data_IF_240901162895
#
_entry.id   IF_240901162895
#
_cell.length_a   1.000
_cell.length_b   1.000
_cell.length_c   1.000
_cell.angle_alpha   90.00
_cell.angle_beta   90.00
_cell.angle_gamma   90.00
#
_symmetry.space_group_name_H-M   'P 1'
#
loop_
_entity.id
_entity.type
_entity.pdbx_description
1 polymer ?
#
# COMPACT_ATOMS: atom_id res chain seq x y z
N UNK A 1 -3.84 -21.30 8.79
CA UNK A 1 -4.51 -20.97 9.99
C UNK A 1 -5.89 -20.93 9.89
N UNK A 2 -6.31 -19.59 9.48
CA UNK A 2 -7.90 -19.42 9.49
C UNK A 2 -8.25 -19.87 7.82
N UNK A 3 -7.29 -19.84 6.76
CA UNK A 3 -7.27 -19.99 5.54
C UNK A 3 -8.04 -18.56 4.87
N UNK A 4 -8.25 -17.63 6.02
CA UNK A 4 -9.13 -16.40 4.73
C UNK A 4 -8.05 -15.34 5.13
N UNK A 5 -8.21 -14.12 4.76
CA UNK A 5 -7.22 -12.85 4.84
C UNK A 5 -7.62 -12.37 6.03
N UNK A 6 -6.71 -11.34 6.58
CA UNK A 6 -7.35 -10.72 7.81
C UNK A 6 -8.12 -9.70 7.96
N UNK A 7 -8.43 -9.36 6.59
CA UNK A 7 -10.02 -8.39 5.87
C UNK A 7 -11.22 -8.90 6.23
N UNK A 8 -11.00 -10.46 6.40
CA UNK A 8 -12.41 -11.06 6.50
C UNK A 8 -12.47 -11.09 8.17
N UNK A 9 -14.17 -10.51 8.05
CA UNK A 9 -14.52 -10.28 9.50
C UNK A 9 -14.38 -10.93 10.50
N UNK A 10 -14.43 -12.44 9.93
CA UNK A 10 -14.03 -13.64 11.35
C UNK A 10 -12.78 -13.89 11.55
N UNK A 11 -11.97 -13.48 10.27
CA UNK A 11 -10.02 -13.18 10.43
C UNK A 11 -9.90 -12.22 11.35
N UNK A 12 -10.05 -11.26 11.41
CA UNK A 12 -9.95 -9.98 11.75
C UNK A 12 -9.35 -10.19 13.30
N UNK A 13 -10.47 -10.57 14.12
CA UNK A 13 -10.12 -10.98 15.79
C UNK A 13 -8.88 -11.71 16.32
N UNK A 14 -8.85 -12.44 15.40
CA UNK A 14 -7.00 -13.35 15.30
C UNK A 14 -6.25 -12.94 14.67
N UNK A 15 -5.69 -11.72 13.86
CA UNK A 15 -5.50 -11.07 13.39
C UNK A 15 -4.37 -9.67 14.50
N UNK A 16 -5.76 -9.72 15.10
CA UNK A 16 -6.14 -8.15 16.20
C UNK A 16 -5.08 -9.13 17.56
N UNK A 17 -5.37 -9.92 17.85
CA UNK A 17 -4.84 -10.98 18.94
C UNK A 17 -3.68 -11.18 18.44
N UNK A 18 -3.27 -11.83 17.40
CA UNK A 18 -1.19 -11.54 17.21
C UNK A 18 -0.80 -10.59 17.68
N UNK A 19 -1.29 -9.27 16.83
CA UNK A 19 -0.77 -7.83 17.17
C UNK A 19 -0.75 -7.54 18.88
N UNK A 20 -1.93 -7.54 19.73
CA UNK A 20 -1.80 -7.56 20.85
C UNK A 20 -0.65 -8.70 21.82
N UNK A 21 -0.66 -10.12 21.37
CA UNK A 21 -0.09 -10.72 21.88
C UNK A 21 1.98 -10.48 21.67
N UNK A 22 2.10 -9.40 20.39
CA UNK A 22 3.25 -9.14 20.35
C UNK A 22 3.62 -7.77 21.31
N UNK A 23 2.49 -7.38 21.38
CA UNK A 23 2.52 -6.01 22.49
C UNK A 23 2.99 -6.44 23.87
N UNK A 24 2.23 -7.54 24.00
CA UNK A 24 2.02 -8.05 25.81
C UNK A 24 4.16 -8.04 25.74
N UNK A 25 4.55 -9.06 24.26
CA UNK A 25 5.93 -9.42 24.81
C UNK A 25 6.92 -8.33 24.99
N UNK A 26 6.45 -7.33 24.28
CA UNK A 26 7.31 -5.48 24.22
C UNK A 26 7.24 -5.65 25.44
N UNK A 27 6.00 -5.75 26.14
CA UNK A 27 5.73 -4.91 27.46
C UNK A 27 6.88 -6.21 28.55
N UNK A 28 6.49 -7.55 28.40
CA UNK A 28 7.31 -8.16 29.10
C UNK A 28 9.12 -7.85 29.42
N UNK A 29 9.51 -7.74 27.82
CA UNK A 29 10.57 -7.56 27.82
C UNK A 29 11.38 -6.46 28.41
N UNK A 30 10.40 -4.91 28.08
CA UNK A 30 10.56 -3.73 29.39
C UNK A 30 10.98 -3.88 30.40
N UNK A 31 10.05 -4.78 31.42
CA UNK A 31 9.92 -4.87 32.78
C UNK A 31 11.32 -5.70 32.75
N UNK A 32 12.04 -7.04 32.12
CA UNK A 32 12.59 -7.54 32.20
C UNK A 32 14.21 -6.83 31.86
N UNK A 33 14.61 -6.30 30.88
CA UNK A 33 15.74 -5.66 30.17
C UNK A 33 16.31 -4.02 30.85
N UNK A 34 14.43 -3.47 30.95
CA UNK A 34 14.74 -1.58 31.29
C UNK A 34 15.08 -0.69 30.38
N UNK A 35 14.68 -1.91 28.91
CA UNK A 35 14.98 -1.35 27.78
C UNK A 35 12.99 -0.93 26.48
N UNK A 36 13.17 -0.24 25.69
CA UNK A 36 12.07 0.36 25.50
C UNK A 36 12.15 -0.45 23.90
N UNK A 37 10.95 -1.60 24.30
CA UNK A 37 9.91 -2.43 23.12
C UNK A 37 9.14 -1.85 22.76
N UNK A 38 9.07 -1.57 21.15
CA UNK A 38 7.72 -1.61 20.71
C UNK A 38 7.37 -2.28 18.86
N UNK A 39 5.82 -2.81 18.77
CA UNK A 39 5.72 -3.25 17.89
C UNK A 39 5.96 -1.56 16.80
N UNK A 40 6.36 -2.24 15.63
CA UNK A 40 6.04 -1.60 14.53
C UNK A 40 5.41 -1.79 13.04
N UNK A 41 4.86 -1.12 12.41
CA UNK A 41 4.10 -1.47 11.09
C UNK A 41 5.11 -0.72 10.02
N UNK A 42 6.31 -1.89 9.53
CA UNK A 42 7.17 -1.42 9.04
C UNK A 42 6.85 -1.32 7.65
N UNK A 43 7.18 -0.61 6.57
CA UNK A 43 6.83 0.04 5.70
C UNK A 43 8.07 -0.53 4.48
N UNK A 44 7.21 -1.69 3.98
CA UNK A 44 8.68 -3.17 3.01
C UNK A 44 8.89 -2.49 2.15
N UNK A 45 10.30 -2.17 1.61
CA UNK A 45 10.20 -1.86 0.09
C UNK A 45 10.34 -2.70 -0.84
N UNK A 46 11.92 -2.88 -1.37
CA UNK A 46 12.26 -3.75 -2.29
C UNK A 46 12.18 -4.61 -2.03
N UNK A 47 12.18 -5.46 -0.32
CA UNK A 47 11.86 -6.72 0.03
C UNK A 47 10.72 -7.34 0.06
N UNK A 48 9.57 -7.02 -0.41
CA UNK A 48 8.11 -7.49 -0.78
C UNK A 48 8.50 -7.85 -2.20
N UNK A 49 8.96 -8.15 -3.09
CA UNK A 49 9.73 -8.75 -4.34
C UNK A 49 10.42 -9.72 -3.96
N UNK A 50 11.87 -9.85 -2.92
CA UNK A 50 12.16 -10.79 -2.76
C UNK A 50 11.78 -11.56 -1.76
N UNK A 51 10.85 -11.34 -0.90
CA UNK A 51 9.59 -12.05 -0.49
C UNK A 51 8.73 -13.03 -1.17
N UNK A 52 8.06 -12.61 -1.57
CA UNK A 52 7.32 -13.05 -2.95
C UNK A 52 8.26 -14.52 -3.76
N UNK A 53 9.08 -13.88 -4.60
CA UNK A 53 9.95 -14.55 -4.90
C UNK A 53 10.09 -15.81 -4.01
N UNK A 54 10.72 -15.12 -3.13
CA UNK A 54 11.36 -16.82 -2.05
C UNK A 54 10.39 -17.63 -1.60
N UNK A 55 8.83 -16.79 -1.60
CA UNK A 55 7.54 -17.49 -0.83
C UNK A 55 7.17 -18.67 -2.09
N UNK A 56 7.45 -18.10 -3.33
CA UNK A 56 6.87 -18.94 -4.79
C UNK A 56 8.35 -19.67 -4.92
N UNK A 57 9.23 -19.92 -4.72
CA UNK A 57 10.08 -21.02 -4.97
C UNK A 57 9.96 -21.61 -3.87
N UNK A 58 9.71 -21.80 -2.51
CA UNK A 58 9.66 -22.80 -1.75
C UNK A 58 8.50 -23.40 -1.36
N UNK A 59 6.95 -22.76 -1.80
CA UNK A 59 5.73 -23.36 -1.66
C UNK A 59 5.13 -23.53 -2.87
N UNK A 60 5.90 -22.86 -3.66
CA UNK A 60 4.85 -22.69 -5.27
C UNK A 60 3.75 -21.78 -5.56
N UNK A 61 3.00 -21.52 -6.66
CA UNK A 61 1.98 -21.05 -6.94
C UNK A 61 0.82 -21.27 -6.12
N UNK A 62 0.56 -20.51 -5.22
CA UNK A 62 -0.89 -20.47 -4.39
C UNK A 62 -1.33 -19.01 -4.95
N UNK A 63 -2.62 -19.40 -5.28
CA UNK A 63 -3.53 -18.70 -5.76
C UNK A 63 -3.95 -17.56 -4.35
N UNK A 64 -4.02 -16.15 -4.56
CA UNK A 64 -4.05 -15.39 -3.58
C UNK A 64 -3.07 -15.21 -1.99
N UNK A 65 -2.01 -15.86 -2.42
CA UNK A 65 -0.50 -15.77 -1.41
C UNK A 65 0.39 -15.52 -2.06
N UNK A 66 1.07 -16.65 -3.37
CA UNK A 66 1.78 -16.39 -3.86
C UNK A 66 2.28 -16.46 -5.24
N UNK A 67 0.79 -16.02 -6.04
CA UNK A 67 0.50 -15.90 -7.03
C UNK A 67 1.07 -14.24 -7.78
N UNK A 68 1.54 -13.26 -6.69
CA UNK A 68 2.29 -12.29 -7.03
C UNK A 68 3.75 -12.21 -7.20
N UNK A 69 4.11 -11.16 -7.72
CA UNK A 69 5.57 -10.78 -7.25
C UNK A 69 5.69 -10.09 -5.90
N UNK A 70 4.66 -9.59 -5.27
CA UNK A 70 4.94 -8.51 -4.15
C UNK A 70 3.78 -9.39 -3.14
N UNK A 71 4.11 -8.86 -1.78
CA UNK A 71 3.79 -9.12 -0.68
C UNK A 71 2.85 -8.09 0.14
N UNK A 72 1.68 -8.18 0.46
CA UNK A 72 1.20 -6.94 1.30
C UNK A 72 2.15 -6.73 2.62
N UNK A 73 2.36 -4.97 2.54
CA UNK A 73 2.96 -4.71 3.86
C UNK A 73 2.05 -4.97 5.18
N UNK A 74 2.68 -5.26 6.03
CA UNK A 74 2.52 -5.24 7.56
C UNK A 74 0.74 -5.94 7.45
N UNK A 75 -0.21 -4.89 8.37
CA UNK A 75 -1.37 -5.13 8.65
C UNK A 75 -2.64 -4.42 7.54
N UNK A 76 -1.80 -3.85 6.35
CA UNK A 76 -2.80 -2.88 5.13
C UNK A 76 -3.26 -4.11 5.01
N UNK A 77 -4.69 -3.53 4.21
CA UNK A 77 -5.52 -4.24 3.12
C UNK A 77 -4.80 -4.06 1.64
N UNK A 78 -4.99 -5.26 1.54
CA UNK A 78 -4.56 -5.74 0.16
C UNK A 78 -4.74 -4.93 -0.88
N UNK A 79 -4.00 -4.48 -1.78
CA UNK A 79 -3.60 -3.18 -2.67
C UNK A 79 -5.17 -3.56 -3.79
N UNK A 80 -5.52 -4.90 -4.36
CA UNK A 80 -6.36 -4.90 -5.36
C UNK A 80 -7.38 -5.30 -4.70
N UNK A 81 -8.00 -5.48 -2.74
CA UNK A 81 -8.94 -5.06 -2.63
C UNK A 81 -9.72 -3.84 -3.18
N UNK A 82 -11.31 -4.50 -3.53
CA UNK A 82 -11.91 -3.18 -3.71
C UNK A 82 -12.63 -2.45 -2.54
N UNK A 83 -11.91 -1.57 -1.95
CA UNK A 83 -13.05 -0.74 -0.84
C UNK A 83 -12.62 0.69 -0.76
N UNK A 84 -13.29 1.34 -0.29
CA UNK A 84 -13.56 3.22 -0.13
C UNK A 84 -12.60 2.95 1.07
N UNK A 85 -11.73 5.02 0.95
CA UNK A 85 -11.13 5.31 1.44
C UNK A 85 -11.42 4.89 3.35
N UNK A 86 -13.03 5.33 3.70
CA UNK A 86 -13.58 5.59 4.83
C UNK A 86 -13.40 4.11 5.60
N UNK A 87 -13.89 3.14 4.81
CA UNK A 87 -13.84 1.78 5.45
C UNK A 87 -12.49 1.21 5.45
N UNK A 88 -11.35 1.01 4.46
CA UNK A 88 -9.93 1.18 4.64
C UNK A 88 -9.63 1.51 5.93
N UNK A 89 -9.05 3.11 6.27
CA UNK A 89 -8.88 3.50 7.45
C UNK A 89 -9.70 3.23 8.71
N UNK A 90 -10.94 2.70 8.32
CA UNK A 90 -11.84 1.69 9.61
C UNK A 90 -11.34 1.08 9.98
N UNK A 91 -10.66 0.12 9.17
CA UNK A 91 -10.64 -1.44 9.23
C UNK A 91 -8.66 -1.14 9.78
N UNK A 92 -8.21 -0.01 9.44
CA UNK A 92 -6.66 -0.42 9.85
C UNK A 92 -6.47 0.58 10.93
N UNK A 93 -7.75 1.40 11.44
CA UNK A 93 -7.50 2.16 12.53
C UNK A 93 -6.79 1.47 13.69
N UNK A 94 -7.35 0.12 13.68
CA UNK A 94 -7.38 -0.90 15.06
C UNK A 94 -5.95 -1.42 15.16
N UNK A 95 -5.18 -1.94 14.31
CA UNK A 95 -4.15 -2.35 13.79
C UNK A 95 -2.95 -1.19 14.46
N UNK A 96 -3.60 0.56 13.73
CA UNK A 96 -2.32 1.08 13.97
C UNK A 96 -2.18 1.47 15.39
N UNK A 97 -3.17 1.18 16.40
CA UNK A 97 -3.46 1.54 17.94
C UNK A 97 -2.27 0.38 18.49
N UNK A 98 -2.57 -0.98 18.02
CA UNK A 98 -1.71 -2.23 18.05
C UNK A 98 -0.20 -2.27 17.87
N UNK A 99 0.32 -0.92 17.27
CA UNK A 99 1.54 -0.42 16.34
C UNK A 99 2.25 0.96 16.88
N UNK A 100 2.76 0.51 18.32
CA UNK A 100 3.21 2.13 18.97
C UNK A 100 4.52 2.94 18.32
N UNK A 101 5.20 1.50 17.91
CA UNK A 101 6.21 2.18 17.22
C UNK A 101 6.75 3.19 16.24
N UNK A 102 5.15 2.69 15.45
CA UNK A 102 4.84 3.63 14.03
C UNK A 102 4.43 2.75 12.94
N UNK A 103 3.35 3.29 12.77
CA UNK A 103 2.81 2.69 10.79
C UNK A 103 2.08 3.83 10.55
N UNK A 104 1.74 3.94 8.98
CA UNK A 104 1.14 4.97 7.83
C UNK A 104 0.41 3.80 6.95
N UNK A 105 -0.73 4.51 7.06
CA UNK A 105 -1.83 4.04 6.65
C UNK A 105 -2.07 4.56 4.73
N UNK A 106 -2.35 4.44 4.09
CA UNK A 106 -2.13 4.64 2.30
C UNK A 106 -3.67 4.90 2.01
N UNK A 107 -4.52 6.19 0.98
CA UNK A 107 -5.00 6.02 0.67
C UNK A 107 -4.96 6.41 -1.23
N UNK A 108 -5.08 5.78 -1.94
CA UNK A 108 -4.90 5.69 -3.71
C UNK A 108 -6.57 7.09 -3.48
N UNK A 109 -5.49 8.28 -4.36
CA UNK A 109 -7.08 9.24 -4.92
C UNK A 109 -6.25 9.66 -5.88
N UNK A 110 -7.66 9.93 -6.63
CA UNK A 110 -7.74 9.92 -8.44
C UNK A 110 -7.61 11.69 -8.22
N UNK A 111 -7.44 12.08 -9.27
CA UNK A 111 -6.98 13.90 -9.45
C UNK A 111 -8.41 13.84 -8.56
N UNK A 112 -8.15 15.05 -7.16
CA UNK A 112 -9.07 15.79 -6.52
C UNK A 112 -9.42 17.14 -6.42
N UNK A 113 -8.32 17.87 -7.22
CA UNK A 113 -8.31 19.18 -7.49
C UNK A 113 -9.47 19.96 -7.75
N UNK A 114 -10.89 18.81 -8.30
CA UNK A 114 -12.07 19.36 -8.57
C UNK A 114 -13.20 19.07 -7.06
N UNK A 115 -12.82 18.62 -6.32
CA UNK A 115 -13.37 18.33 -5.08
C UNK A 115 -12.46 18.55 -4.00
N UNK A 116 -12.52 19.44 -3.53
CA UNK A 116 -11.63 19.47 -2.74
C UNK A 116 -12.47 19.27 -1.21
N UNK A 117 -13.83 19.50 -1.15
CA UNK A 117 -14.60 18.98 0.26
C UNK A 117 -14.80 17.55 0.38
N UNK A 118 -14.73 16.50 -0.68
CA UNK A 118 -14.35 15.38 -0.22
C UNK A 118 -12.62 15.39 0.22
N UNK A 119 -11.78 15.84 0.04
CA UNK A 119 -10.75 15.82 0.80
C UNK A 119 -10.50 16.01 1.85
N UNK A 120 -11.08 17.50 2.00
CA UNK A 120 -11.46 17.91 3.86
C UNK A 120 -11.95 17.15 4.24
N UNK A 121 -12.94 16.40 4.26
CA UNK A 121 -14.01 14.89 4.72
C UNK A 121 -13.27 14.07 4.98
N UNK A 122 -12.54 13.49 4.08
CA UNK A 122 -11.62 12.35 4.81
C UNK A 122 -10.25 12.72 5.57
N UNK A 123 -9.72 13.75 5.42
CA UNK A 123 -8.95 14.61 6.28
C UNK A 123 -9.40 14.87 8.00
N UNK A 124 -10.53 15.15 8.42
CA UNK A 124 -11.61 15.26 9.20
C UNK A 124 -11.43 13.81 9.89
N UNK A 125 -12.02 12.66 8.84
CA UNK A 125 -12.22 11.30 9.15
C UNK A 125 -10.97 11.03 9.72
N UNK A 126 -9.44 11.21 9.18
CA UNK A 126 -8.02 11.28 9.72
C UNK A 126 -7.91 11.52 10.68
N UNK A 127 -8.17 12.32 10.87
CA UNK A 127 -7.79 13.56 12.03
C UNK A 127 -8.21 12.78 13.57
N UNK A 128 -10.04 12.00 13.13
CA UNK A 128 -10.98 11.60 14.06
C UNK A 128 -10.48 10.19 14.31
N UNK A 129 -9.44 9.33 13.49
CA UNK A 129 -9.69 7.96 13.72
C UNK A 129 -8.39 7.33 13.56
N UNK A 130 -7.41 7.87 12.65
CA UNK A 130 -5.99 7.62 12.66
C UNK A 130 -5.02 7.93 13.01
N UNK A 131 -3.99 7.49 13.42
CA UNK A 131 -2.94 8.56 13.99
C UNK A 131 -1.63 8.89 12.95
N UNK A 132 -1.46 8.05 11.73
CA UNK A 132 -0.71 8.77 10.63
C UNK A 132 -1.38 7.82 9.23
N UNK A 133 -2.08 9.08 8.38
CA UNK A 133 -2.18 8.35 7.00
C UNK A 133 -1.91 9.62 6.09
N UNK A 134 -1.27 8.98 4.49
CA UNK A 134 -1.22 9.45 3.90
C UNK A 134 -1.64 9.52 2.28
N UNK A 135 -2.36 10.94 1.48
CA UNK A 135 -3.09 10.78 0.14
C UNK A 135 -1.93 10.49 -0.40
N UNK A 136 -2.06 9.57 -1.98
CA UNK A 136 -1.47 9.10 -2.80
C UNK A 136 -2.41 10.11 -4.33
N UNK A 137 -1.37 10.72 -4.59
CA UNK A 137 -2.05 11.03 -6.04
C UNK A 137 -0.93 10.54 -6.89
N UNK A 138 -1.35 10.76 -8.51
CA UNK A 138 -0.90 10.28 -9.23
C UNK A 138 -0.32 11.79 -10.34
N UNK A 139 0.61 12.20 -9.82
CA UNK A 139 1.32 13.62 -10.80
C UNK A 139 2.26 13.41 -11.50
N UNK A 140 2.01 13.00 -12.30
CA UNK A 140 3.43 12.61 -13.25
C UNK A 140 3.88 13.42 -14.71
N UNK A 141 4.76 13.71 -15.39
CA UNK A 141 4.93 14.37 -16.10
C UNK A 141 6.01 13.89 -17.54
N UNK A 142 5.50 13.63 -18.69
CA UNK A 142 6.85 13.29 -19.95
C UNK A 142 7.01 14.50 -20.60
N UNK A 143 8.43 14.67 -20.50
CA UNK A 143 8.96 15.66 -20.91
C UNK A 143 9.40 15.69 -22.25
N UNK A 144 8.80 14.55 -23.11
CA UNK A 144 8.96 14.44 -24.81
C UNK A 144 7.51 15.15 -25.83
N UNK A 145 6.53 15.17 -24.45
CA UNK A 145 5.38 15.65 -25.17
C UNK A 145 4.78 16.60 -24.03
N UNK A 146 4.94 17.05 -23.11
CA UNK A 146 4.18 17.86 -22.13
C UNK A 146 2.59 17.34 -21.47
N UNK A 147 2.81 15.92 -21.22
CA UNK A 147 1.62 15.32 -21.14
C UNK A 147 1.88 15.48 -19.42
N UNK A 148 0.77 16.04 -18.75
CA UNK A 148 0.58 15.82 -17.27
C UNK A 148 -0.60 15.60 -17.01
N UNK A 149 -0.30 14.14 -16.08
CA UNK A 149 -1.13 12.91 -15.52
C UNK A 149 -0.77 12.15 -15.09
N UNK A 150 -1.47 10.74 -15.07
CA UNK A 150 -0.76 9.59 -14.91
C UNK A 150 0.30 8.59 -16.07
N UNK A 151 1.45 8.05 -15.87
CA UNK A 151 2.22 7.87 -16.73
C UNK A 151 1.84 6.05 -16.43
N UNK A 152 1.29 5.23 -17.37
CA UNK A 152 0.81 4.00 -17.39
C UNK A 152 1.81 3.07 -17.38
N UNK A 153 1.59 1.87 -16.50
CA UNK A 153 2.57 0.66 -16.56
C UNK A 153 1.49 -0.43 -17.49
N UNK A 154 2.38 -0.68 -18.78
CA UNK A 154 1.93 -1.69 -19.55
C UNK A 154 3.17 -2.34 -19.65
N UNK A 155 2.64 -3.88 -20.08
CA UNK A 155 3.19 -5.15 -20.21
C UNK A 155 3.68 -5.04 -21.51
N UNK A 156 5.10 -4.98 -21.75
CA UNK A 156 5.80 -5.14 -22.96
C UNK A 156 6.92 -6.34 -22.68
N UNK A 157 6.90 -7.17 -23.86
CA UNK A 157 7.45 -8.20 -23.91
C UNK A 157 7.62 -9.19 -22.31
N UNK A 158 6.47 -9.40 -21.80
CA UNK A 158 6.23 -10.17 -20.72
C UNK A 158 7.05 -9.36 -19.30
N UNK A 159 7.63 -8.03 -19.46
CA UNK A 159 7.92 -7.23 -18.16
C UNK A 159 6.97 -5.68 -18.15
N UNK A 160 6.71 -5.44 -17.23
CA UNK A 160 6.43 -4.42 -16.81
C UNK A 160 7.44 -3.12 -17.21
N UNK A 161 6.75 -1.96 -17.80
CA UNK A 161 7.03 -0.97 -17.89
C UNK A 161 6.17 0.33 -18.34
N UNK A 162 7.08 1.37 -18.15
CA UNK A 162 5.97 3.03 -18.04
C UNK A 162 6.03 3.46 -19.22
N UNK A 163 4.84 3.85 -19.64
CA UNK A 163 4.76 4.74 -20.80
C UNK A 163 3.57 5.47 -20.68
N UNK A 164 4.40 6.81 -21.40
CA UNK A 164 3.39 7.68 -21.45
C UNK A 164 2.33 7.04 -22.72
N UNK A 165 0.75 7.70 -21.54
CA UNK A 165 -0.45 7.08 -22.40
C UNK A 165 -0.53 8.39 -24.19
N UNK A 166 0.07 9.25 -23.68
CA UNK A 166 0.19 10.22 -24.91
C UNK A 166 1.20 10.16 -26.37
N UNK A 167 2.05 9.90 -25.94
CA UNK A 167 2.64 10.03 -26.97
C UNK A 167 3.74 8.49 -27.05
N UNK A 168 3.08 7.48 -26.02
CA UNK A 168 3.84 6.67 -26.47
C UNK A 168 5.71 6.11 -25.90
N UNK A 169 6.07 7.17 -25.15
CA UNK A 169 7.61 7.22 -24.82
C UNK A 169 7.75 6.50 -23.67
N UNK A 170 8.69 5.59 -23.82
CA UNK A 170 8.80 4.60 -22.51
C UNK A 170 10.86 4.95 -22.22
N UNK A 171 10.68 6.16 -22.62
CA UNK A 171 12.75 6.41 -21.55
C UNK A 171 12.16 6.91 -20.68
N UNK A 172 12.51 6.12 -19.26
CA UNK A 172 12.56 6.75 -18.06
C UNK A 172 13.18 7.88 -18.00
N UNK A 173 14.20 8.22 -18.27
CA UNK A 173 14.98 9.32 -18.61
C UNK A 173 14.39 11.01 -18.68
N UNK A 174 13.56 10.27 -19.56
CA UNK A 174 12.42 11.77 -19.80
C UNK A 174 10.86 11.47 -19.45
N UNK A 175 10.49 11.04 -18.58
CA UNK A 175 9.15 11.04 -17.53
C UNK A 175 10.03 11.22 -15.95
N UNK A 176 9.26 11.97 -15.45
CA UNK A 176 9.15 12.53 -13.87
C UNK A 176 7.83 11.32 -13.69
N UNK A 177 8.33 10.47 -12.94
CA UNK A 177 7.25 9.61 -12.44
C UNK A 177 7.52 9.81 -10.48
N UNK A 178 6.12 10.09 -9.72
CA UNK A 178 6.16 10.25 -8.68
C UNK A 178 5.33 9.23 -7.79
N UNK A 179 5.75 8.28 -7.04
CA UNK A 179 4.69 7.54 -6.45
C UNK A 179 5.08 7.62 -4.77
N UNK A 180 4.13 7.26 -4.17
CA UNK A 180 4.72 7.00 -2.49
C UNK A 180 4.80 5.49 -2.76
N UNK A 181 5.61 4.88 -2.17
CA UNK A 181 5.62 3.29 -1.89
C UNK A 181 5.56 3.48 -0.40
N UNK A 182 6.55 3.14 0.53
CA UNK A 182 6.20 2.94 1.73
C UNK A 182 6.86 3.82 3.01
N UNK A 183 6.79 5.10 2.72
CA UNK A 183 7.78 5.97 3.52
C UNK A 183 8.11 7.11 3.44
N UNK A 184 8.07 7.19 1.63
CA UNK A 184 8.76 8.45 1.31
C UNK A 184 8.21 8.49 -0.17
N UNK A 185 7.90 9.32 -0.78
CA UNK A 185 7.39 9.37 -2.30
C UNK A 185 8.86 9.60 -2.94
N UNK A 186 8.41 8.34 -3.79
CA UNK A 186 9.58 7.74 -4.99
C UNK A 186 9.50 8.29 -6.30
N UNK A 187 10.67 9.37 -6.63
CA UNK A 187 10.63 9.82 -8.09
C UNK A 187 11.77 8.77 -9.24
N UNK A 188 11.63 7.35 -8.09
CA UNK A 188 12.53 6.41 -8.96
C UNK A 188 11.74 5.68 -9.84
N UNK A 189 12.72 4.73 -10.93
CA UNK A 189 11.51 3.53 -11.24
C UNK A 189 12.03 2.73 -10.49
N UNK A 190 11.13 1.52 -9.88
CA UNK A 190 10.96 0.31 -9.23
C UNK A 190 11.51 -1.12 -9.60
N UNK A 191 11.37 -2.12 -8.81
CA UNK A 191 11.68 -3.36 -9.46
C UNK A 191 10.64 -3.86 -9.99
N UNK A 192 10.50 -4.83 -10.67
CA UNK A 192 9.47 -5.73 -11.48
C UNK A 192 8.32 -5.86 -10.13
N UNK A 193 8.21 -6.25 -9.21
CA UNK A 193 7.39 -6.66 -7.99
C UNK A 193 6.81 -5.34 -7.29
N UNK A 194 7.46 -4.25 -7.17
CA UNK A 194 6.96 -2.99 -6.65
C UNK A 194 6.16 -2.20 -8.00
N UNK A 195 6.85 -2.16 -9.00
CA UNK A 195 6.07 -1.86 -10.32
C UNK A 195 4.51 -2.40 -10.55
N UNK A 196 4.50 -4.33 -10.34
CA UNK A 196 3.53 -4.72 -10.31
C UNK A 196 2.47 -4.27 -9.66
N UNK A 197 2.79 -4.04 -7.76
CA UNK A 197 2.33 -3.42 -6.89
C UNK A 197 1.75 -2.10 -7.04
N UNK A 198 2.22 -1.08 -7.80
CA UNK A 198 1.81 -0.20 -8.12
C UNK A 198 0.69 0.12 -9.03
N UNK A 199 1.29 -0.78 -10.08
CA UNK A 199 0.05 -0.88 -10.93
C UNK A 199 -1.45 -1.94 -10.65
N UNK A 200 -1.54 -1.91 -9.36
CA UNK A 200 -2.52 -3.39 -8.89
C UNK A 200 -3.03 -2.20 -8.41
N UNK A 201 -2.78 -1.10 -7.73
CA UNK A 201 -3.62 -0.59 -6.73
C UNK A 201 -4.75 0.21 -6.94
N UNK A 202 -5.96 -0.57 -6.24
CA UNK A 202 -7.25 0.26 -6.42
C UNK A 202 -7.29 1.87 -5.64
N UNK A 203 -7.89 2.70 -6.17
CA UNK A 203 -8.15 3.83 -6.40
C UNK A 203 -9.14 4.04 -4.90
N UNK A 204 -9.04 4.50 -3.56
CA UNK A 204 -9.65 4.36 -2.56
C UNK A 204 -10.91 5.83 -2.38
N UNK A 205 -10.69 6.50 -3.19
CA UNK A 205 -11.06 8.34 -3.21
C UNK A 205 -11.25 8.76 -4.48
N UNK A 206 -12.53 8.49 -5.35
CA UNK A 206 -12.42 9.33 -6.44
C UNK A 206 -12.91 8.84 -7.87
N UNK A 207 -12.01 7.27 -7.46
CA UNK A 207 -12.05 6.21 -8.13
C UNK A 207 -13.80 5.38 -8.80
N UNK A 208 -13.83 4.74 -9.74
CA UNK A 208 -15.04 3.98 -9.60
C UNK A 208 -15.32 2.49 -8.98
N UNK A 209 -15.89 2.50 -7.97
CA UNK A 209 -17.01 1.65 -7.13
C UNK A 209 -18.40 1.13 -7.45
N UNK A 210 -18.25 0.76 -9.11
CA UNK A 210 -19.20 0.22 -9.52
C UNK A 210 -19.02 -1.16 -9.40
N UNK A 211 -17.83 -1.45 -9.14
CA UNK A 211 -17.92 -2.69 -8.78
C UNK A 211 -17.29 -3.05 -7.04
N UNK A 212 -18.08 -2.18 -5.93
CA UNK A 212 -18.10 -2.76 -4.87
C UNK A 212 -19.72 -3.22 -4.31
#
# INVERSE_FOLDING_TARGET
>A
MTGKSHTDPEAKPFALAIMQRLNDKCAEWKELEGLGYSVYGTPIESTTYKFAKCLKSRFGEIKGITDHDYITNSYHVHVREPIDAFTKLKFESEFQLLSPGGAISYIECADMTKNIDAVITVIQFIYDNIMYAELNTKSDYCQVCGYDGEIKIVTDHGRLEWECPNCGNKDKTKMNVARRTCGYIGSQFWNQGRTEEIRDRFVHLGGDFSVL
#
